data_IF_940906299475
#
_entry.id   IF_940906299475
#
_cell.length_a   1.000
_cell.length_b   1.000
_cell.length_c   1.000
_cell.angle_alpha   90.00
_cell.angle_beta   90.00
_cell.angle_gamma   90.00
#
_symmetry.space_group_name_H-M   'P 1'
#
loop_
_entity.id
_entity.type
_entity.pdbx_description
1 polymer ?
#
# COMPACT_ATOMS: atom_id res chain seq x y z
N UNK A 1 -6.04 -23.27 4.39
CA UNK A 1 -4.98 -23.29 3.56
C UNK A 1 -5.48 -21.93 2.95
N UNK A 2 -4.51 -20.90 2.76
CA UNK A 2 -4.82 -19.90 1.21
C UNK A 2 -4.78 -20.23 0.49
N UNK A 3 -5.46 -20.20 -0.98
CA UNK A 3 -5.10 -20.88 -2.22
C UNK A 3 -4.04 -20.32 -2.98
N UNK A 4 -3.52 -18.69 -2.90
CA UNK A 4 -2.27 -18.80 -3.28
C UNK A 4 -1.18 -19.21 -3.13
N UNK A 5 -1.24 -20.19 -1.39
CA UNK A 5 0.30 -21.16 -1.37
C UNK A 5 0.25 -22.39 -1.97
N UNK A 6 -0.99 -22.93 -2.56
CA UNK A 6 -0.88 -24.33 -3.17
C UNK A 6 -0.29 -23.61 -4.80
N UNK A 7 -0.83 -22.84 -4.93
CA UNK A 7 -0.56 -22.21 -6.82
C UNK A 7 1.19 -21.98 -6.60
N UNK A 8 1.25 -21.26 -5.57
CA UNK A 8 2.47 -20.44 -6.11
C UNK A 8 3.51 -21.16 -4.31
N UNK A 9 3.83 -22.19 -4.63
CA UNK A 9 4.75 -22.56 -2.88
C UNK A 9 5.66 -21.93 -2.28
N UNK A 10 7.08 -21.79 -3.49
CA UNK A 10 7.97 -21.18 -3.16
C UNK A 10 8.19 -19.75 -3.52
N UNK A 11 7.07 -19.06 -3.68
CA UNK A 11 6.98 -17.84 -4.18
C UNK A 11 7.07 -16.54 -2.79
N UNK A 12 8.01 -15.77 -2.82
CA UNK A 12 7.32 -14.58 -1.27
C UNK A 12 6.33 -13.76 -2.10
N UNK A 13 4.79 -14.06 -0.71
CA UNK A 13 3.99 -13.36 -1.36
C UNK A 13 4.19 -11.49 -0.27
N UNK A 14 4.20 -10.69 -0.84
CA UNK A 14 4.44 -9.43 -0.02
C UNK A 14 2.86 -8.41 -0.55
N UNK A 15 2.68 -7.50 1.09
CA UNK A 15 1.78 -6.96 1.00
C UNK A 15 2.15 -5.47 0.75
N UNK A 16 2.17 -4.46 -0.60
CA UNK A 16 2.85 -3.28 -0.24
C UNK A 16 2.11 -2.36 0.32
N UNK A 17 2.11 -1.61 1.14
CA UNK A 17 1.13 -0.76 1.71
C UNK A 17 0.88 0.05 0.59
N UNK A 18 -0.98 0.26 1.01
CA UNK A 18 -1.48 1.80 0.34
C UNK A 18 -0.77 2.62 0.53
N UNK A 19 -0.49 3.50 -0.16
CA UNK A 19 0.27 5.04 0.18
C UNK A 19 -0.70 5.73 -0.09
N UNK A 20 -0.40 7.13 0.86
CA UNK A 20 -1.47 8.26 1.10
C UNK A 20 -1.33 8.95 -0.19
N UNK A 21 -2.02 9.59 -0.91
CA UNK A 21 -3.05 10.43 -1.84
C UNK A 21 -3.04 11.55 -1.77
N UNK A 22 -3.33 12.60 -3.00
CA UNK A 22 -3.80 13.77 -2.78
C UNK A 22 -5.23 13.68 -3.32
N UNK A 23 -5.36 12.92 -3.90
CA UNK A 23 -6.80 12.49 -4.18
C UNK A 23 -6.99 11.51 -4.58
N UNK A 24 -8.45 11.23 -4.12
CA UNK A 24 -8.95 9.39 -4.56
C UNK A 24 -9.99 9.71 -5.47
N UNK A 25 -10.40 8.94 -6.76
CA UNK A 25 -11.42 9.18 -7.51
C UNK A 25 -12.62 8.67 -7.02
N UNK A 26 -13.67 9.84 -6.98
CA UNK A 26 -14.78 9.23 -6.80
C UNK A 26 -14.71 9.71 -5.19
N UNK A 27 -13.76 10.05 -4.61
CA UNK A 27 -14.26 10.55 -2.66
C UNK A 27 -14.73 11.95 -2.78
N UNK A 28 -15.77 11.91 -1.66
CA UNK A 28 -15.90 13.55 -1.33
C UNK A 28 -14.97 13.97 -0.72
N UNK A 29 -14.23 13.26 -0.11
CA UNK A 29 -12.85 13.96 1.29
C UNK A 29 -11.72 12.57 0.94
N UNK A 30 -10.59 13.35 0.75
CA UNK A 30 -9.51 12.95 0.61
C UNK A 30 -8.94 12.11 1.47
N UNK A 31 -9.19 12.64 2.28
CA UNK A 31 -8.50 12.96 3.58
C UNK A 31 -9.22 11.91 5.00
N UNK A 32 -10.65 11.70 4.25
CA UNK A 32 -11.33 10.80 5.06
C UNK A 32 -10.96 8.82 4.36
N UNK A 33 -10.48 9.21 3.28
CA UNK A 33 -10.41 7.99 2.21
C UNK A 33 -8.70 7.80 2.80
N UNK A 34 -7.94 8.50 3.07
CA UNK A 34 -6.28 8.06 3.80
C UNK A 34 -6.32 8.10 5.18
N UNK A 35 -7.61 8.05 5.80
CA UNK A 35 -7.53 7.25 7.22
C UNK A 35 -8.06 5.99 7.08
N UNK A 36 -8.82 6.20 6.10
CA UNK A 36 -9.91 4.63 6.23
C UNK A 36 -7.98 3.39 5.79
N UNK A 37 -7.77 4.27 4.36
CA UNK A 37 -6.14 3.62 4.21
C UNK A 37 -5.57 2.91 5.48
N UNK A 38 -5.12 4.33 6.75
CA UNK A 38 -4.27 3.63 7.05
C UNK A 38 -4.85 2.33 8.26
N UNK A 39 -6.12 2.67 8.48
CA UNK A 39 -6.83 1.12 8.99
C UNK A 39 -7.05 -0.12 8.03
N UNK A 40 -6.85 0.07 6.98
CA UNK A 40 -6.76 -1.26 5.70
C UNK A 40 -5.25 -1.42 6.04
N UNK A 41 -4.40 -0.79 6.11
CA UNK A 41 -2.69 -1.06 6.02
C UNK A 41 -2.91 -1.83 7.39
N UNK A 42 -3.60 -1.62 8.69
CA UNK A 42 -3.11 -1.65 9.82
C UNK A 42 -3.56 -3.36 10.45
N UNK A 43 -5.07 -3.56 9.83
CA UNK A 43 -5.87 -4.91 9.12
C UNK A 43 -4.88 -6.04 8.43
N UNK A 44 -4.17 -5.55 6.81
CA UNK A 44 -3.72 -6.19 6.19
C UNK A 44 -1.74 -6.85 7.55
N UNK A 45 -1.55 -5.76 7.73
CA UNK A 45 -0.04 -5.85 8.68
C UNK A 45 -0.46 -7.10 9.93
N UNK A 46 -2.04 -7.36 10.61
CA UNK A 46 -2.16 -8.16 11.70
C UNK A 46 -2.11 -9.45 10.51
N UNK A 47 -2.89 -9.95 9.77
CA UNK A 47 -3.21 -10.98 8.86
C UNK A 47 -1.74 -11.42 8.24
N UNK A 48 -1.16 -10.06 7.57
CA UNK A 48 0.56 -10.70 7.46
C UNK A 48 1.21 -11.78 8.28
N UNK A 49 0.88 -10.84 9.01
CA UNK A 49 1.86 -11.77 10.73
C UNK A 49 1.53 -13.31 11.00
N UNK A 50 0.10 -13.24 11.08
CA UNK A 50 -0.18 -14.91 11.09
C UNK A 50 -0.29 -15.57 9.57
N UNK A 51 0.14 -14.75 8.68
CA UNK A 51 0.07 -15.93 7.20
C UNK A 51 1.06 -15.77 6.36
N UNK A 52 2.60 -15.47 6.91
CA UNK A 52 3.58 -15.36 6.77
C UNK A 52 4.28 -14.74 5.00
N UNK A 53 2.99 -13.60 5.57
CA UNK A 53 2.79 -12.63 4.30
C UNK A 53 4.29 -11.56 4.71
N UNK A 54 5.09 -11.35 4.25
CA UNK A 54 6.14 -9.65 4.36
C UNK A 54 5.03 -8.63 4.14
N UNK A 55 5.28 -7.66 5.03
CA UNK A 55 5.04 -6.13 4.27
C UNK A 55 5.85 -5.45 4.26
N UNK A 56 5.72 -4.38 3.33
CA UNK A 56 6.48 -3.28 2.62
C UNK A 56 5.99 -1.93 3.36
N UNK A 57 6.59 -1.14 3.86
CA UNK A 57 5.87 -0.38 4.34
C UNK A 57 6.34 1.42 3.37
N UNK A 58 6.11 2.36 3.30
CA UNK A 58 6.53 3.36 1.77
C UNK A 58 6.84 4.78 3.54
N UNK A 59 6.94 5.02 4.06
CA UNK A 59 7.10 5.73 4.82
C UNK A 59 7.52 6.63 4.32
N UNK A 60 8.47 7.17 3.19
CA UNK A 60 8.81 8.22 2.38
C UNK A 60 7.81 9.12 1.51
N UNK A 61 6.85 8.03 1.58
CA UNK A 61 5.67 8.50 0.62
C UNK A 61 5.17 9.50 1.43
N UNK A 62 4.89 10.94 0.64
CA UNK A 62 3.69 11.89 1.41
C UNK A 62 2.91 12.24 0.27
N UNK A 63 2.17 12.94 1.27
CA UNK A 63 1.26 13.97 0.13
C UNK A 63 1.30 14.62 -1.65
N UNK A 64 3.46 15.00 -1.06
CA UNK A 64 4.06 15.62 -1.76
C UNK A 64 4.27 14.60 -3.36
N UNK A 65 4.22 13.41 -2.72
CA UNK A 65 5.13 12.21 -4.03
C UNK A 65 3.97 11.82 -4.90
N UNK A 66 2.75 12.40 -4.63
CA UNK A 66 1.52 12.29 -5.61
C UNK A 66 1.08 13.63 -6.33
N UNK A 67 0.79 13.53 -7.53
CA UNK A 67 0.02 14.78 -8.60
C UNK A 67 -0.98 15.04 -7.93
N UNK A 68 -1.48 16.08 -8.51
CA UNK A 68 -3.23 16.22 -8.61
C UNK A 68 -4.60 15.21 -8.72
N UNK A 69 -3.72 13.94 -9.05
CA UNK A 69 -4.49 13.15 -9.52
C UNK A 69 -4.44 11.88 -8.47
N UNK A 70 -4.52 11.12 -8.68
CA UNK A 70 -4.75 9.26 -7.80
C UNK A 70 -3.34 8.75 -8.16
N UNK A 71 -2.26 9.10 -9.01
CA UNK A 71 -1.20 8.57 -9.44
C UNK A 71 -0.19 9.31 -8.70
N UNK A 72 1.27 8.58 -7.91
CA UNK A 72 2.41 9.14 -7.52
C UNK A 72 3.45 9.98 -9.12
N UNK A 73 3.67 10.77 -8.74
CA UNK A 73 4.55 11.66 -9.50
C UNK A 73 5.66 10.70 -10.01
N UNK A 74 6.52 10.87 -10.90
CA UNK A 74 7.84 10.21 -11.03
C UNK A 74 8.76 10.27 -10.33
N UNK A 75 9.21 11.44 -8.88
CA UNK A 75 9.32 11.14 -8.22
C UNK A 75 9.17 10.28 -6.93
N UNK A 76 7.76 10.37 -6.52
CA UNK A 76 6.97 9.64 -6.14
C UNK A 76 6.57 8.34 -6.59
N UNK A 77 7.12 7.43 -7.97
CA UNK A 77 7.28 6.39 -8.47
C UNK A 77 8.99 5.64 -7.84
N UNK A 78 9.46 7.12 -8.08
CA UNK A 78 11.21 6.21 -7.37
C UNK A 78 11.61 6.38 -6.07
N UNK A 79 10.79 6.74 -5.73
CA UNK A 79 10.36 6.63 -3.84
C UNK A 79 9.97 5.19 -3.91
N UNK A 80 8.98 5.18 -4.41
CA UNK A 80 8.40 3.90 -4.28
C UNK A 80 9.07 2.64 -4.31
N UNK A 81 9.79 3.09 -5.64
CA UNK A 81 10.59 1.37 -6.32
C UNK A 81 11.45 0.98 -5.34
N UNK A 82 12.28 2.34 -4.13
CA UNK A 82 13.30 2.11 -3.47
C UNK A 82 13.26 1.50 -2.31
N UNK A 83 11.73 0.97 -1.73
CA UNK A 83 11.12 0.20 -0.56
C UNK A 83 10.72 -0.98 -0.92
N UNK A 84 11.59 -1.67 -2.34
CA UNK A 84 11.21 -2.25 -2.89
C UNK A 84 12.42 -4.25 -2.34
#
# INVERSE_FOLDING_TARGET
MARWRVKWPDDKIVWSQIVPTRAWRGARSAVAVNNIRKNVNRAMAKYAASSGIAVVKHDDITYGCTERTVYLSDTGIDIFNLNF
#
